data_IF_699893124686
#
_entry.id   IF_699893124686
#
_cell.length_a   1.000
_cell.length_b   1.000
_cell.length_c   1.000
_cell.angle_alpha   90.00
_cell.angle_beta   90.00
_cell.angle_gamma   90.00
#
_symmetry.space_group_name_H-M   'P 1'
#
loop_
_entity.id
_entity.type
_entity.pdbx_description
1 polymer ?
#
# COMPACT_ATOMS: atom_id res chain seq x y z
N UNK A 1 -16.16 -3.89 66.63
CA UNK A 1 -15.32 -4.36 65.45
C UNK A 1 -15.93 -3.89 64.41
N UNK A 2 -15.57 -3.32 63.15
CA UNK A 2 -14.16 -2.99 62.44
C UNK A 2 -14.76 -2.19 61.20
N UNK A 3 -15.01 -0.82 61.42
CA UNK A 3 -15.03 -0.11 60.30
C UNK A 3 -14.08 0.87 59.92
N UNK A 4 -13.10 -0.08 60.60
CA UNK A 4 -11.20 0.32 60.03
C UNK A 4 -10.84 -0.44 58.68
N UNK A 5 -11.23 -1.72 58.64
CA UNK A 5 -10.67 -2.67 57.94
C UNK A 5 -11.28 -2.51 56.78
N UNK A 6 -12.36 -2.25 56.30
CA UNK A 6 -12.41 -1.83 54.74
C UNK A 6 -12.56 -0.34 54.01
N UNK A 7 -11.97 0.55 54.86
CA UNK A 7 -11.07 1.47 55.07
C UNK A 7 -9.75 1.47 54.44
N UNK A 8 -8.93 0.65 54.82
CA UNK A 8 -7.70 0.37 54.41
C UNK A 8 -7.77 -0.65 53.02
N UNK A 9 -8.75 -2.11 52.91
CA UNK A 9 -8.94 -2.71 51.54
C UNK A 9 -9.00 -2.04 50.59
N UNK A 10 -9.73 -0.70 50.78
CA UNK A 10 -10.37 0.31 49.33
C UNK A 10 -9.36 1.17 49.19
N UNK A 11 -8.35 1.54 50.15
CA UNK A 11 -7.18 2.26 50.05
C UNK A 11 -5.80 1.59 48.82
N UNK A 12 -5.95 0.52 49.84
CA UNK A 12 -4.80 -0.82 49.36
C UNK A 12 -5.15 -1.32 47.49
N UNK A 13 -6.47 -1.52 47.14
CA UNK A 13 -7.32 -1.93 45.95
C UNK A 13 -6.78 -1.07 45.19
N UNK A 14 -7.22 0.59 45.62
CA UNK A 14 -6.68 2.17 44.40
C UNK A 14 -5.41 1.98 44.28
N UNK A 15 -4.89 1.98 45.21
CA UNK A 15 -2.33 2.07 45.28
C UNK A 15 -2.44 1.38 44.10
N UNK A 16 -2.71 0.32 44.26
CA UNK A 16 -2.54 -1.09 42.93
C UNK A 16 -2.88 -0.73 41.76
N UNK A 17 -3.89 -0.24 41.71
CA UNK A 17 -4.40 0.13 40.28
C UNK A 17 -3.48 1.50 40.01
N UNK A 18 -3.29 2.25 40.30
CA UNK A 18 -2.46 3.31 40.22
C UNK A 18 -1.08 2.94 40.02
N UNK A 19 -0.57 1.77 40.15
CA UNK A 19 1.09 1.56 39.77
C UNK A 19 1.16 0.32 38.75
N UNK A 20 0.09 0.02 38.80
CA UNK A 20 -0.42 -0.85 37.47
C UNK A 20 -0.56 -0.33 36.02
N UNK A 21 -0.71 0.91 36.48
CA UNK A 21 -1.29 1.69 34.95
C UNK A 21 -0.54 2.36 33.99
N UNK A 22 1.12 2.42 33.95
CA UNK A 22 1.76 2.75 32.86
C UNK A 22 2.74 1.78 32.10
N UNK A 23 1.70 0.93 31.83
CA UNK A 23 2.39 0.04 30.72
C UNK A 23 2.22 1.25 29.64
N UNK A 24 3.79 2.54 29.43
CA UNK A 24 3.79 3.05 28.00
C UNK A 24 3.55 1.70 27.14
N UNK A 25 2.30 2.00 26.25
CA UNK A 25 2.26 1.74 24.75
C UNK A 25 3.34 2.33 23.90
N UNK A 26 4.56 1.39 24.34
CA UNK A 26 5.62 1.90 22.78
C UNK A 26 5.06 2.12 21.71
N UNK A 27 4.21 2.89 21.27
CA UNK A 27 4.14 2.94 19.46
C UNK A 27 5.48 2.74 18.88
N UNK A 28 5.71 2.08 18.25
CA UNK A 28 6.32 1.22 17.57
C UNK A 28 7.54 2.52 16.69
N UNK A 29 8.14 2.90 17.27
CA UNK A 29 8.63 3.69 16.09
C UNK A 29 9.33 3.55 14.90
N UNK A 30 7.97 4.14 14.28
CA UNK A 30 8.41 3.56 12.84
C UNK A 30 9.84 4.29 11.93
N UNK A 31 10.48 3.74 11.85
CA UNK A 31 11.72 4.39 11.46
C UNK A 31 11.65 4.81 9.66
N UNK A 32 11.79 6.36 9.37
CA UNK A 32 11.63 7.05 8.19
C UNK A 32 12.46 6.49 7.28
N UNK A 33 13.54 5.82 7.29
CA UNK A 33 14.27 5.05 6.69
C UNK A 33 13.99 3.65 6.11
N UNK A 34 14.86 3.41 4.90
CA UNK A 34 13.83 2.09 4.35
C UNK A 34 15.06 1.11 4.88
N UNK A 35 14.78 0.03 5.61
CA UNK A 35 15.70 -1.07 5.70
C UNK A 35 16.32 -2.10 4.92
N UNK A 36 17.03 -2.00 5.05
CA UNK A 36 17.63 -3.86 4.44
C UNK A 36 17.00 -4.71 3.93
N UNK A 37 16.11 -5.05 5.25
CA UNK A 37 15.11 -6.16 5.15
C UNK A 37 14.01 -5.67 4.19
N UNK A 38 13.90 -4.70 3.98
CA UNK A 38 12.47 -4.09 2.91
C UNK A 38 12.56 -4.05 1.42
N UNK A 39 14.38 -3.85 1.35
CA UNK A 39 14.67 -4.04 -0.08
C UNK A 39 14.82 -5.19 -0.48
N UNK A 40 14.82 -6.30 0.92
CA UNK A 40 15.31 -7.59 0.51
C UNK A 40 13.27 -8.57 0.36
N UNK A 41 12.91 -7.82 0.89
CA UNK A 41 11.61 -8.70 0.67
C UNK A 41 10.73 -7.99 -0.57
N UNK A 42 10.98 -6.80 -0.36
CA UNK A 42 10.67 -5.84 -2.08
C UNK A 42 11.07 -6.84 -3.26
N UNK A 43 12.22 -7.13 -3.19
CA UNK A 43 13.13 -7.88 -4.24
C UNK A 43 12.22 -9.54 -4.19
N UNK A 44 11.99 -10.31 -2.93
CA UNK A 44 11.41 -11.50 -3.41
C UNK A 44 9.93 -11.37 -3.55
N UNK A 45 9.29 -10.42 -3.13
CA UNK A 45 7.94 -10.58 -3.53
C UNK A 45 7.69 -10.16 -5.17
N UNK A 46 8.65 -9.41 -5.87
CA UNK A 46 8.74 -9.20 -7.19
C UNK A 46 9.03 -10.99 -7.84
N UNK A 47 10.18 -11.08 -7.55
CA UNK A 47 10.03 -12.43 -7.86
C UNK A 47 9.32 -13.63 -7.74
N UNK A 48 8.67 -13.86 -6.41
CA UNK A 48 7.52 -14.72 -6.41
C UNK A 48 6.10 -14.34 -7.31
N UNK A 49 6.27 -12.91 -7.44
CA UNK A 49 5.04 -12.56 -8.19
C UNK A 49 5.02 -12.89 -9.69
N UNK A 50 6.58 -12.97 -9.89
CA UNK A 50 6.63 -13.08 -11.72
C UNK A 50 6.55 -14.58 -11.75
N UNK A 51 7.07 -15.42 -10.99
CA UNK A 51 6.90 -16.91 -10.67
C UNK A 51 5.58 -17.77 -10.51
N UNK A 52 4.53 -16.59 -9.72
CA UNK A 52 3.15 -17.07 -10.00
C UNK A 52 2.39 -16.43 -11.51
N UNK A 53 3.07 -16.18 -12.54
CA UNK A 53 2.23 -16.08 -13.69
C UNK A 53 2.61 -16.72 -14.41
N UNK A 54 1.36 -16.92 -14.96
CA UNK A 54 1.01 -18.11 -15.91
C UNK A 54 0.52 -17.50 -17.58
N UNK A 55 0.67 -17.76 -18.27
CA UNK A 55 0.73 -17.19 -19.75
C UNK A 55 -0.33 -18.32 -20.36
N UNK A 56 -1.57 -18.28 -20.00
CA UNK A 56 -2.69 -18.84 -20.36
C UNK A 56 -2.55 -18.90 -22.29
N UNK A 57 -2.54 -17.90 -22.74
CA UNK A 57 -2.24 -17.94 -24.30
C UNK A 57 -1.45 -16.99 -24.92
N UNK A 58 -0.67 -17.41 -25.65
CA UNK A 58 0.04 -16.45 -27.02
C UNK A 58 0.22 -16.34 -28.22
N UNK A 59 -1.21 -15.92 -28.86
CA UNK A 59 -1.28 -15.44 -29.98
C UNK A 59 -0.30 -15.28 -31.04
N UNK A 60 0.41 -15.92 -31.76
CA UNK A 60 1.04 -14.70 -32.74
C UNK A 60 2.70 -14.70 -32.24
N UNK A 61 3.06 -15.31 -30.80
CA UNK A 61 4.04 -14.90 -30.22
C UNK A 61 4.37 -13.61 -29.63
N UNK A 62 3.29 -12.77 -29.46
CA UNK A 62 3.13 -11.48 -29.06
C UNK A 62 3.84 -10.97 -27.79
N UNK A 63 4.21 -12.30 -27.29
CA UNK A 63 4.68 -11.86 -25.77
C UNK A 63 6.17 -12.92 -25.72
N UNK A 64 7.58 -12.55 -25.83
CA UNK A 64 7.53 -10.94 -24.11
C UNK A 64 7.48 -10.24 -25.38
N UNK A 65 7.29 -9.13 -24.83
CA UNK A 65 7.35 -7.93 -25.93
C UNK A 65 8.79 -7.52 -25.87
N UNK A 66 9.97 -7.46 -26.51
CA UNK A 66 11.07 -7.18 -26.34
C UNK A 66 11.04 -5.83 -25.71
N UNK A 67 11.66 -5.29 -24.96
CA UNK A 67 12.27 -4.14 -23.77
C UNK A 67 13.04 -3.81 -24.61
N UNK A 68 13.82 -3.77 -25.86
CA UNK A 68 14.87 -2.61 -26.72
C UNK A 68 14.42 -1.26 -26.23
N UNK A 69 15.49 -0.45 -25.77
CA UNK A 69 15.33 0.61 -25.34
C UNK A 69 14.64 1.12 -26.88
N UNK A 70 13.60 2.28 -26.26
CA UNK A 70 12.40 2.81 -27.31
C UNK A 70 11.88 2.11 -27.82
N UNK A 71 10.93 0.91 -27.33
CA UNK A 71 9.88 0.17 -27.60
C UNK A 71 8.63 0.96 -27.28
N UNK A 72 7.78 1.36 -27.97
CA UNK A 72 6.85 1.57 -27.56
C UNK A 72 5.94 1.17 -27.28
N UNK A 73 4.97 2.36 -26.06
CA UNK A 73 3.51 1.49 -25.83
C UNK A 73 2.78 2.30 -25.09
N UNK A 74 1.42 1.72 -25.35
CA UNK A 74 0.15 2.93 -24.86
C UNK A 74 -0.40 2.26 -23.97
N UNK A 75 -0.66 2.79 -22.71
CA UNK A 75 -1.35 2.24 -21.75
C UNK A 75 -2.65 3.10 -21.65
N UNK A 76 -3.74 2.23 -21.53
CA UNK A 76 -5.06 2.68 -21.28
C UNK A 76 -5.30 1.91 -19.56
N UNK A 77 -6.44 2.84 -19.12
CA UNK A 77 -7.08 2.85 -18.04
C UNK A 77 -7.09 3.17 -16.43
N UNK A 78 -7.70 3.54 -15.85
CA UNK A 78 -7.41 3.99 -14.50
C UNK A 78 -6.28 3.24 -13.37
N UNK A 79 -6.12 1.92 -13.63
CA UNK A 79 -5.30 1.35 -13.08
C UNK A 79 -3.82 1.86 -13.46
N UNK A 80 -3.82 2.49 -14.34
CA UNK A 80 -2.04 2.64 -15.23
C UNK A 80 -1.11 3.50 -14.00
N UNK A 81 -2.32 4.99 -13.35
CA UNK A 81 -1.65 5.56 -12.86
C UNK A 81 -2.24 5.71 -11.17
N UNK A 82 -3.49 4.97 -10.96
CA UNK A 82 -3.88 4.48 -9.69
C UNK A 82 -4.13 2.65 -9.74
N UNK A 83 -2.54 2.48 -9.38
CA UNK A 83 -2.91 1.02 -9.52
C UNK A 83 -3.05 0.59 -7.82
N UNK A 84 -4.10 -0.40 -7.87
CA UNK A 84 -4.52 -1.08 -6.68
C UNK A 84 -3.07 -1.68 -5.87
N UNK A 85 -3.10 -1.28 -4.45
CA UNK A 85 -1.74 -1.58 -3.89
C UNK A 85 -2.25 -2.83 -2.82
N UNK A 86 -3.49 -2.79 -2.07
CA UNK A 86 -3.84 -3.69 -1.64
C UNK A 86 -5.30 -3.66 -1.39
N UNK A 87 -5.84 -4.17 0.21
CA UNK A 87 -7.42 -4.51 0.42
C UNK A 87 -7.91 -3.22 0.97
N UNK A 88 -9.08 -3.25 1.10
CA UNK A 88 -9.98 -2.24 2.05
C UNK A 88 -10.09 -2.34 3.34
N UNK A 89 -10.74 -1.86 4.02
CA UNK A 89 -11.22 -1.86 5.35
C UNK A 89 -9.47 -2.34 6.03
N UNK A 90 -9.48 -3.34 7.17
CA UNK A 90 -8.29 -4.18 7.57
C UNK A 90 -7.02 -4.36 6.47
N UNK A 91 -7.16 -4.76 5.21
CA UNK A 91 -6.42 -4.90 4.40
C UNK A 91 -6.30 -3.41 3.86
N UNK A 92 -6.09 -2.50 4.13
CA UNK A 92 -5.49 -1.16 3.91
C UNK A 92 -4.70 -0.37 4.80
N UNK A 93 -3.30 -0.83 4.19
CA UNK A 93 -2.39 -0.97 5.07
C UNK A 93 -1.47 0.48 4.19
N UNK A 94 -0.40 1.37 5.11
CA UNK A 94 0.17 2.24 4.60
C UNK A 94 1.39 2.06 4.11
N UNK A 95 1.18 1.87 2.84
CA UNK A 95 2.98 1.70 2.13
C UNK A 95 3.54 2.53 1.67
N UNK A 96 4.76 2.38 2.16
CA UNK A 96 6.39 3.67 1.98
C UNK A 96 6.47 3.84 0.53
N UNK A 97 6.55 2.90 -0.26
CA UNK A 97 6.62 2.75 -1.78
C UNK A 97 5.50 2.01 -2.46
N UNK A 98 5.51 2.15 -3.73
CA UNK A 98 4.46 1.59 -4.71
C UNK A 98 4.96 1.62 -6.34
N UNK A 99 5.00 0.99 -6.86
CA UNK A 99 5.32 1.21 -8.34
C UNK A 99 4.22 1.00 -9.36
N UNK A 100 3.70 2.05 -10.04
CA UNK A 100 2.52 1.76 -10.49
C UNK A 100 2.82 1.49 -11.76
N UNK A 101 1.68 0.49 -12.71
CA UNK A 101 1.86 -0.30 -14.03
C UNK A 101 2.73 0.80 -14.83
N UNK A 102 2.47 2.19 -14.98
CA UNK A 102 3.31 3.00 -16.03
C UNK A 102 4.21 2.88 -15.22
N UNK A 103 5.08 3.34 -14.26
CA UNK A 103 6.23 2.96 -13.60
C UNK A 103 7.10 2.12 -14.13
N UNK A 104 6.53 0.95 -14.00
CA UNK A 104 7.31 -0.46 -14.31
C UNK A 104 7.52 -0.43 -15.43
N UNK A 105 6.83 0.00 -16.34
CA UNK A 105 6.60 -0.28 -18.22
C UNK A 105 7.86 1.01 -17.90
N UNK A 106 8.06 1.84 -17.48
CA UNK A 106 8.98 3.44 -17.36
C UNK A 106 10.44 2.79 -17.19
N UNK A 107 10.15 2.17 -15.71
CA UNK A 107 11.71 1.05 -15.20
C UNK A 107 11.81 0.33 -16.01
N UNK A 108 10.90 -0.79 -16.89
CA UNK A 108 11.54 -1.63 -17.82
C UNK A 108 11.85 -0.85 -19.01
N UNK A 109 12.50 -0.01 -19.34
CA UNK A 109 12.58 0.89 -20.56
C UNK A 109 11.82 0.83 -21.52
N UNK A 110 10.37 0.80 -21.56
CA UNK A 110 9.92 0.92 -22.58
C UNK A 110 9.48 2.48 -23.00
N UNK A 111 9.05 3.14 -23.99
CA UNK A 111 8.27 4.33 -24.32
C UNK A 111 7.04 4.35 -24.13
N UNK A 112 6.21 5.34 -23.26
CA UNK A 112 5.21 5.00 -22.79
C UNK A 112 4.92 6.43 -23.81
N UNK A 113 3.53 6.24 -24.77
CA UNK A 113 3.33 7.00 -26.17
C UNK A 113 2.41 8.21 -25.37
N UNK A 114 1.26 8.09 -25.17
CA UNK A 114 -0.04 8.14 -24.45
C UNK A 114 -0.01 9.02 -23.15
N UNK A 115 1.11 9.45 -22.96
CA UNK A 115 1.65 10.41 -21.22
C UNK A 115 0.53 11.25 -20.90
N UNK A 116 0.42 11.91 -22.46
CA UNK A 116 -0.98 13.63 -22.25
C UNK A 116 -1.84 12.68 -21.83
N UNK A 117 -2.69 11.63 -22.09
CA UNK A 117 -3.57 10.99 -21.81
C UNK A 117 -4.24 10.68 -20.88
N UNK A 118 -3.09 9.60 -20.43
CA UNK A 118 -2.82 9.23 -19.26
C UNK A 118 -2.80 10.38 -17.66
N UNK A 119 -2.25 11.71 -18.30
CA UNK A 119 -1.84 12.80 -17.41
C UNK A 119 -3.69 13.75 -17.06
N UNK A 120 -4.09 13.90 -18.33
CA UNK A 120 -5.64 13.70 -18.92
C UNK A 120 -6.20 13.27 -17.83
N UNK A 121 -6.75 12.10 -18.06
CA UNK A 121 -7.52 11.12 -17.55
C UNK A 121 -7.36 11.13 -16.00
N UNK A 122 -5.99 10.98 -15.30
CA UNK A 122 -5.30 11.46 -14.05
C UNK A 122 -6.04 12.94 -13.40
N UNK A 123 -6.20 13.74 -14.35
CA UNK A 123 -6.66 15.63 -13.55
C UNK A 123 -8.31 14.68 -13.64
N UNK A 124 -8.85 14.57 -14.70
CA UNK A 124 -10.29 14.16 -14.68
C UNK A 124 -11.01 13.38 -13.04
N UNK A 125 -10.16 12.08 -12.78
CA UNK A 125 -10.26 11.32 -11.97
C UNK A 125 -10.10 12.18 -10.45
N UNK A 126 -8.82 13.11 -10.31
CA UNK A 126 -8.59 13.33 -9.16
C UNK A 126 -9.91 15.10 -9.17
N UNK A 127 -10.01 15.52 -10.23
CA UNK A 127 -11.72 16.44 -9.92
C UNK A 127 -12.86 16.27 -9.48
N UNK A 128 -13.04 14.69 -10.16
CA UNK A 128 -14.28 13.57 -9.67
C UNK A 128 -13.85 13.19 -8.15
N UNK A 129 -13.32 13.52 -6.90
CA UNK A 129 -12.98 13.38 -6.12
C UNK A 129 -12.01 11.92 -5.51
N UNK A 130 -11.46 11.47 -6.73
CA UNK A 130 -10.82 10.62 -6.99
C UNK A 130 -9.51 10.39 -6.18
N UNK A 131 -9.25 11.29 -5.41
CA UNK A 131 -7.71 11.54 -4.33
C UNK A 131 -7.89 11.62 -2.95
N UNK A 132 -9.26 11.64 -2.68
CA UNK A 132 -10.08 11.95 -1.27
C UNK A 132 -10.06 10.34 -0.86
N UNK A 133 -8.98 9.95 0.25
CA UNK A 133 -8.81 8.39 1.04
C UNK A 133 -9.96 7.68 0.80
N UNK A 134 -10.59 7.31 -0.40
CA UNK A 134 -12.13 6.54 -0.30
C UNK A 134 -11.33 5.05 -0.75
N UNK A 135 -11.26 4.16 -0.16
CA UNK A 135 -11.32 2.76 -1.00
C UNK A 135 -12.08 2.86 -1.86
N UNK A 136 -12.35 1.65 -2.81
CA UNK A 136 -13.22 1.33 -3.79
C UNK A 136 -14.79 1.75 -3.93
N UNK A 137 -15.26 2.41 -3.01
CA UNK A 137 -16.91 2.57 -2.34
C UNK A 137 -17.05 3.94 -2.05
N UNK A 138 -16.26 4.62 -2.33
CA UNK A 138 -16.67 6.53 -2.27
C UNK A 138 -17.40 5.99 -3.35
N UNK A 139 -19.08 5.90 -2.87
CA UNK A 139 -20.56 6.17 -3.93
C UNK A 139 -21.02 7.25 -3.82
N UNK A 140 -20.03 8.26 -5.12
CA UNK A 140 -21.06 9.24 -5.84
C UNK A 140 -21.45 8.55 -6.53
N UNK A 141 -23.16 7.86 -6.31
CA UNK A 141 -24.35 7.73 -8.10
C UNK A 141 -25.04 8.77 -7.71
#
# INVERSE_FOLDING_TARGET
MKKTSKKVIAVTLSASMLLGGSMTAMAATTNPDISQREIDHKTAAKNIAAQGMVLMENKNNSLPISAKKGTRVALFGQGVYNTIKGGTGSGAVNQRDNVTIQQGFENAGYDIVDTDLIDQMQALWRQDGGGSGGGMFSSNW
#
